data_IF_346081808908
#
_entry.id   IF_346081808908
#
_cell.length_a   1.000
_cell.length_b   1.000
_cell.length_c   1.000
_cell.angle_alpha   90.00
_cell.angle_beta   90.00
_cell.angle_gamma   90.00
#
_symmetry.space_group_name_H-M   'P 1'
#
loop_
_entity.id
_entity.type
_entity.pdbx_description
1 polymer ?
#
# COMPACT_ATOMS: atom_id res chain seq x y z
N UNK A 1 2.74 -7.26 -14.06
CA UNK A 1 2.75 -6.69 -12.95
C UNK A 1 2.79 -5.69 -12.45
N UNK A 2 1.98 -5.12 -11.60
CA UNK A 2 2.00 -4.17 -10.69
C UNK A 2 3.09 -3.77 -10.00
N UNK A 3 3.84 -2.72 -9.44
CA UNK A 3 4.55 -1.89 -8.64
C UNK A 3 4.26 -1.22 -7.90
N UNK A 4 3.94 -1.68 -6.82
CA UNK A 4 3.70 -1.00 -5.28
C UNK A 4 4.77 0.38 -4.87
N UNK A 5 5.01 1.06 -4.71
CA UNK A 5 5.97 1.99 -4.13
C UNK A 5 4.90 2.37 -2.85
N UNK A 6 6.05 2.15 -1.45
CA UNK A 6 5.04 2.30 -0.73
C UNK A 6 6.07 3.06 0.51
N UNK A 7 5.55 3.72 1.27
CA UNK A 7 6.14 4.25 2.24
C UNK A 7 5.54 4.86 3.44
N UNK A 8 6.00 4.83 4.68
CA UNK A 8 5.74 5.11 5.94
C UNK A 8 5.58 6.17 6.86
N UNK A 9 4.65 6.76 6.95
CA UNK A 9 5.16 8.21 7.54
C UNK A 9 4.79 8.52 8.49
N UNK A 10 5.97 9.07 9.90
CA UNK A 10 5.09 9.00 10.86
C UNK A 10 4.40 10.67 11.27
N UNK A 11 3.07 10.41 11.45
CA UNK A 11 1.97 11.59 12.01
C UNK A 11 2.37 11.41 13.08
N UNK A 12 0.97 12.52 13.79
CA UNK A 12 0.75 12.48 15.16
C UNK A 12 -0.39 11.65 15.68
N UNK A 13 -0.95 11.11 14.99
CA UNK A 13 -1.73 10.31 15.49
C UNK A 13 -1.34 8.45 14.82
N UNK A 14 -0.16 8.20 14.56
CA UNK A 14 0.71 7.42 14.35
C UNK A 14 1.21 6.94 13.37
N UNK A 15 1.74 5.68 12.90
CA UNK A 15 2.34 5.64 11.59
C UNK A 15 1.05 5.49 10.44
N UNK A 16 1.66 6.20 9.34
CA UNK A 16 0.64 5.90 8.14
C UNK A 16 1.79 5.17 6.62
N UNK A 17 0.50 4.60 6.40
CA UNK A 17 1.31 3.82 4.83
C UNK A 17 0.52 4.51 3.81
N UNK A 18 1.12 5.15 3.09
CA UNK A 18 1.27 5.48 1.66
C UNK A 18 1.66 4.99 0.56
N UNK A 19 0.81 4.07 -0.22
CA UNK A 19 1.25 3.44 -1.22
C UNK A 19 0.53 3.60 -2.47
N UNK A 20 1.26 3.81 -3.64
CA UNK A 20 0.97 4.27 -4.92
C UNK A 20 2.14 3.68 -6.18
N UNK A 21 1.33 3.49 -7.36
CA UNK A 21 2.11 2.97 -8.57
C UNK A 21 3.05 3.81 -8.65
N UNK A 22 3.86 3.14 -9.78
CA UNK A 22 5.10 3.55 -11.04
C UNK A 22 4.30 5.47 -11.27
N UNK A 23 3.02 5.20 -11.25
CA UNK A 23 2.65 6.38 -12.26
C UNK A 23 1.97 7.46 -11.46
N UNK A 24 2.83 7.39 -9.74
CA UNK A 24 2.03 8.08 -8.92
C UNK A 24 0.52 7.87 -8.81
N UNK A 25 -0.07 7.15 -8.66
CA UNK A 25 -1.43 7.04 -8.76
C UNK A 25 -1.29 6.32 -7.59
N UNK A 26 -2.76 6.54 -6.57
CA UNK A 26 -2.80 5.95 -4.96
C UNK A 26 -3.61 4.96 -5.17
N UNK A 27 -2.73 3.81 -4.36
CA UNK A 27 -3.60 2.73 -4.54
C UNK A 27 -4.11 2.39 -3.01
N UNK A 28 -3.46 3.04 -2.42
CA UNK A 28 -3.52 2.86 -0.70
C UNK A 28 -3.43 3.61 0.29
N UNK A 29 -3.87 4.17 1.22
CA UNK A 29 -3.68 4.53 2.48
C UNK A 29 -4.57 3.97 3.71
N UNK A 30 -3.56 3.69 4.56
CA UNK A 30 -4.07 2.83 5.73
C UNK A 30 -3.04 3.49 7.16
N UNK A 31 -3.65 2.91 8.14
CA UNK A 31 -2.93 3.12 9.61
C UNK A 31 -2.21 1.84 9.68
N UNK A 32 -0.87 2.07 9.98
CA UNK A 32 0.14 0.72 10.79
C UNK A 32 -0.94 -0.43 11.61
N UNK A 33 -1.68 0.21 12.36
CA UNK A 33 -3.02 -1.02 13.13
C UNK A 33 -3.70 -1.96 12.17
N UNK A 34 -4.01 -1.32 10.82
CA UNK A 34 -4.74 -2.03 9.94
C UNK A 34 -3.98 -2.15 8.97
N UNK A 35 -2.81 -2.66 9.05
CA UNK A 35 -1.66 -3.34 7.81
C UNK A 35 -1.93 -4.44 7.35
N UNK A 36 -2.92 -5.71 7.93
CA UNK A 36 -3.32 -6.66 7.54
C UNK A 36 -4.02 -6.65 6.92
N UNK A 37 -5.55 -5.80 7.21
CA UNK A 37 -6.48 -5.36 6.14
C UNK A 37 -6.04 -4.79 4.90
N UNK A 38 -5.23 -3.70 5.09
CA UNK A 38 -4.90 -3.23 3.77
C UNK A 38 -3.85 -4.45 2.37
N UNK A 39 -3.17 -5.34 3.32
CA UNK A 39 -2.53 -6.65 2.63
C UNK A 39 -3.82 -7.01 2.05
N UNK A 40 -4.72 -7.89 2.49
CA UNK A 40 -5.90 -8.35 2.12
C UNK A 40 -6.21 -7.69 0.82
N UNK A 41 -6.71 -6.32 1.11
CA UNK A 41 -7.02 -5.41 0.10
C UNK A 41 -6.32 -5.50 -1.11
N UNK A 42 -5.22 -5.50 -0.88
CA UNK A 42 -3.95 -5.18 -2.09
C UNK A 42 -4.39 -6.66 -2.82
N UNK A 43 -4.00 -7.68 -2.12
CA UNK A 43 -4.44 -9.19 -2.51
C UNK A 43 -5.80 -9.50 -3.80
N UNK A 44 -6.80 -8.85 -3.33
CA UNK A 44 -8.02 -8.89 -3.65
C UNK A 44 -8.41 -8.08 -5.16
N UNK A 45 -7.38 -6.66 -5.10
CA UNK A 45 -7.42 -5.93 -6.13
C UNK A 45 -6.51 -6.68 -7.00
N UNK A 46 -5.71 -6.93 -6.83
CA UNK A 46 -4.28 -6.68 -7.96
C UNK A 46 -3.84 -8.14 -7.72
N UNK A 47 -4.08 -9.45 -7.36
CA UNK A 47 -3.41 -10.26 -7.36
C UNK A 47 -3.35 -11.31 -8.45
N UNK A 48 -4.20 -11.15 -9.46
CA UNK A 48 -4.47 -11.49 -10.90
C UNK A 48 -3.93 -10.93 -11.77
N UNK A 49 -3.38 -9.73 -11.86
CA UNK A 49 -2.37 -9.32 -12.86
C UNK A 49 -0.97 -9.63 -12.10
N UNK A 50 -0.88 -9.93 -10.35
CA UNK A 50 0.32 -9.74 -9.74
C UNK A 50 0.45 -8.80 -9.40
N UNK A 51 1.26 -8.28 -8.09
CA UNK A 51 2.13 -6.80 -7.81
C UNK A 51 3.19 -7.12 -6.83
N UNK A 52 3.88 -6.60 -7.25
CA UNK A 52 4.84 -6.45 -5.58
C UNK A 52 5.25 -4.94 -4.81
N UNK A 53 5.67 -5.32 -4.24
CA UNK A 53 5.65 -4.18 -3.42
C UNK A 53 7.34 -3.95 -3.04
N UNK A 54 7.65 -2.11 -3.18
CA UNK A 54 8.68 -2.14 -2.74
C UNK A 54 8.72 -0.66 -2.30
N UNK A 55 9.97 -1.06 -1.40
CA UNK A 55 10.05 0.27 -0.09
C UNK A 55 11.19 0.84 -0.03
#
# INVERSE_FOLDING_TARGET
MLRLLEEKIATPLGPLWVVCDEQFRLRAIEWEQYRDRMEQLLNIHYRHEGYERVS
#
